data_IF_374114000053
#
_entry.id   IF_374114000053
#
_cell.length_a   1.000
_cell.length_b   1.000
_cell.length_c   1.000
_cell.angle_alpha   90.00
_cell.angle_beta   90.00
_cell.angle_gamma   90.00
#
_symmetry.space_group_name_H-M   'P 1'
#
loop_
_entity.id
_entity.type
_entity.pdbx_description
1 polymer ?
#
# COMPACT_ATOMS: atom_id res chain seq x y z
N UNK A 1 25.45 -10.34 31.69
CA UNK A 1 26.13 -10.63 31.25
C UNK A 1 24.88 -11.72 30.05
N UNK A 2 24.40 -11.31 29.13
CA UNK A 2 24.06 -10.83 27.47
C UNK A 2 23.18 -9.83 27.35
N UNK A 3 23.49 -8.04 27.04
CA UNK A 3 22.26 -7.34 26.33
C UNK A 3 22.04 -7.78 25.30
N UNK A 4 21.41 -8.92 24.51
CA UNK A 4 21.06 -9.04 23.12
C UNK A 4 19.54 -8.75 22.72
N UNK A 5 19.10 -8.91 23.89
CA UNK A 5 17.62 -8.28 23.54
C UNK A 5 16.90 -6.66 22.91
N UNK A 6 18.15 -5.88 23.42
CA UNK A 6 17.81 -4.10 22.71
C UNK A 6 18.68 -4.51 21.17
N UNK A 7 19.15 -5.02 21.02
CA UNK A 7 19.89 -4.15 19.72
C UNK A 7 18.96 -5.14 18.44
N UNK A 8 18.42 -6.36 19.05
CA UNK A 8 17.05 -6.92 17.93
C UNK A 8 16.07 -6.44 18.26
N UNK A 9 15.30 -5.51 18.82
CA UNK A 9 14.41 -4.73 18.76
C UNK A 9 15.27 -3.33 18.09
N UNK A 10 16.00 -2.80 18.23
CA UNK A 10 16.73 -1.65 17.63
C UNK A 10 16.68 -2.00 16.03
N UNK A 11 17.36 -3.30 15.96
CA UNK A 11 18.09 -3.50 14.21
C UNK A 11 16.42 -3.59 13.73
N UNK A 12 15.49 -4.40 14.32
CA UNK A 12 14.02 -4.44 13.60
C UNK A 12 13.57 -3.08 12.86
N UNK A 13 13.71 -2.36 13.67
CA UNK A 13 13.47 -0.70 13.38
C UNK A 13 14.35 0.13 12.64
N UNK A 14 15.69 -0.20 12.33
CA UNK A 14 16.88 0.34 11.55
C UNK A 14 16.77 -0.11 10.35
N UNK A 15 16.74 -1.25 9.83
CA UNK A 15 16.90 -2.12 8.65
C UNK A 15 15.78 -1.99 7.89
N UNK A 16 14.23 -1.20 7.98
CA UNK A 16 13.28 -0.44 6.85
C UNK A 16 12.37 -0.15 7.43
N UNK A 17 12.53 1.24 7.29
CA UNK A 17 11.66 2.25 7.74
C UNK A 17 10.12 1.89 6.44
N UNK A 18 9.21 1.38 6.74
CA UNK A 18 8.32 1.26 6.11
C UNK A 18 7.50 2.40 5.66
N UNK A 19 6.67 2.79 4.53
CA UNK A 19 6.12 4.54 4.36
C UNK A 19 5.18 4.33 5.10
N UNK A 20 4.92 5.92 5.49
CA UNK A 20 3.76 5.56 6.36
C UNK A 20 2.16 5.39 5.72
N UNK A 21 2.49 5.85 4.36
CA UNK A 21 0.93 5.59 3.76
C UNK A 21 1.54 4.32 3.03
N UNK A 22 0.64 3.69 2.38
CA UNK A 22 0.38 2.68 1.74
C UNK A 22 -0.63 3.09 0.43
N UNK A 23 -0.06 2.79 -0.93
CA UNK A 23 -0.88 2.91 -2.28
C UNK A 23 -2.27 1.67 -2.15
N UNK A 24 -3.10 1.87 -2.32
CA UNK A 24 -4.15 0.86 -2.44
C UNK A 24 -5.12 1.11 -4.00
N UNK A 25 -5.74 -0.11 -4.20
CA UNK A 25 -6.46 0.12 -5.73
C UNK A 25 -8.00 0.15 -4.55
N UNK A 26 -8.72 1.09 -5.04
CA UNK A 26 -9.99 0.78 -4.32
C UNK A 26 -10.91 0.78 -5.85
N UNK A 27 -12.27 -0.09 -5.79
CA UNK A 27 -13.59 -0.27 -6.71
C UNK A 27 -14.78 0.38 -6.69
N UNK A 28 -15.40 0.88 -7.61
CA UNK A 28 -16.82 1.20 -7.49
C UNK A 28 -17.26 -0.24 -6.97
N UNK A 29 -18.44 -0.74 -6.29
CA UNK A 29 -19.25 -1.61 -5.88
C UNK A 29 -19.88 -2.16 -7.09
N UNK A 30 -20.36 -0.88 -7.78
CA UNK A 30 -21.34 -1.16 -9.10
C UNK A 30 -20.95 -2.26 -10.10
N UNK A 31 -20.00 -0.66 -10.62
CA UNK A 31 -19.35 -1.00 -12.41
C UNK A 31 -18.14 -1.45 -11.96
N UNK A 32 -17.30 -2.02 -10.61
CA UNK A 32 -16.14 -2.42 -10.71
C UNK A 32 -14.93 -1.53 -10.97
N UNK A 33 -15.14 -0.26 -11.60
CA UNK A 33 -14.32 0.62 -11.96
C UNK A 33 -13.13 1.08 -11.13
N UNK A 34 -12.06 0.74 -11.18
CA UNK A 34 -11.26 0.93 -10.02
C UNK A 34 -10.33 2.24 -9.96
N UNK A 35 -9.38 2.50 -8.92
CA UNK A 35 -9.00 4.03 -8.54
C UNK A 35 -7.89 3.48 -7.81
N UNK A 36 -6.99 4.57 -8.04
CA UNK A 36 -5.59 4.23 -7.09
C UNK A 36 -6.18 5.62 -5.77
N UNK A 37 -5.68 4.52 -4.28
CA UNK A 37 -6.06 5.86 -3.51
C UNK A 37 -4.81 5.80 -2.44
N UNK A 38 -4.69 6.59 -1.99
CA UNK A 38 -3.52 6.43 -0.60
C UNK A 38 -4.24 6.88 0.67
N UNK A 39 -4.00 5.81 1.18
CA UNK A 39 -3.99 5.50 2.77
C UNK A 39 -2.90 5.23 3.90
N UNK A 40 -3.28 6.01 4.93
CA UNK A 40 -2.44 5.48 6.02
C UNK A 40 -2.06 3.73 6.23
N UNK A 41 -0.77 3.25 7.04
CA UNK A 41 -0.88 1.88 6.71
C UNK A 41 -1.53 1.48 7.83
N UNK A 42 -1.87 2.38 9.18
CA UNK A 42 -2.33 1.76 10.38
C UNK A 42 -3.75 1.81 10.11
N UNK A 43 -4.21 2.62 9.56
CA UNK A 43 -5.70 3.10 9.09
C UNK A 43 -6.03 1.68 8.71
N UNK A 44 -7.89 1.53 8.90
CA UNK A 44 -8.59 0.81 8.06
C UNK A 44 -8.82 0.74 6.96
N UNK A 45 -9.37 -0.55 6.28
CA UNK A 45 -9.43 -0.35 4.88
C UNK A 45 -10.78 0.48 4.36
N UNK A 46 -10.28 1.43 3.04
CA UNK A 46 -10.89 2.82 2.76
C UNK A 46 -12.09 2.04 2.24
N UNK A 47 -13.36 3.29 2.61
CA UNK A 47 -14.73 3.52 1.73
C UNK A 47 -14.67 4.58 1.32
N UNK A 48 -15.16 5.09 0.43
CA UNK A 48 -15.42 6.40 -0.12
C UNK A 48 -16.57 6.57 -1.33
N UNK A 49 -17.82 7.88 -0.96
CA UNK A 49 -18.26 8.03 -2.10
C UNK A 49 -17.56 8.61 -3.11
N UNK A 50 -17.88 8.37 -4.70
CA UNK A 50 -16.43 8.70 -5.96
C UNK A 50 -17.32 8.71 -6.84
N UNK A 51 -17.33 9.88 -7.89
CA UNK A 51 -18.26 9.91 -8.94
C UNK A 51 -17.60 8.31 -9.93
N UNK A 52 -18.50 7.78 -10.27
CA UNK A 52 -18.37 6.74 -11.36
C UNK A 52 -18.51 6.92 -12.52
N UNK A 53 -17.43 7.41 -13.67
CA UNK A 53 -17.89 7.50 -15.04
C UNK A 53 -18.74 6.56 -15.82
N UNK A 54 -18.61 5.20 -15.65
CA UNK A 54 -19.62 4.45 -16.05
C UNK A 54 -20.94 4.61 -15.70
N UNK A 55 -21.59 4.77 -14.49
CA UNK A 55 -23.01 5.33 -13.99
C UNK A 55 -23.19 6.97 -14.53
N UNK A 56 -22.64 7.98 -14.33
CA UNK A 56 -22.67 9.11 -14.62
C UNK A 56 -23.12 9.83 -12.85
N UNK A 57 -23.03 9.18 -11.90
CA UNK A 57 -23.21 9.48 -10.75
C UNK A 57 -22.18 8.86 -9.36
N UNK A 58 -22.36 9.44 -8.17
CA UNK A 58 -21.88 8.88 -7.51
C UNK A 58 -22.02 7.33 -6.24
N UNK A 59 -20.87 6.73 -6.40
CA UNK A 59 -20.73 5.58 -5.89
C UNK A 59 -20.14 4.89 -4.87
N UNK A 60 -20.44 4.10 -4.28
CA UNK A 60 -19.44 3.67 -3.34
C UNK A 60 -18.23 2.99 -3.95
N UNK A 61 -16.81 3.08 -3.48
CA UNK A 61 -15.86 2.66 -3.94
C UNK A 61 -15.24 1.91 -2.73
N UNK A 62 -14.92 0.62 -2.61
CA UNK A 62 -14.16 -0.14 -1.60
C UNK A 62 -12.50 -0.47 -1.98
N UNK A 63 -11.70 -0.79 -0.64
CA UNK A 63 -10.40 -1.30 -0.63
C UNK A 63 -10.51 -3.16 -1.59
N UNK A 64 -9.73 -2.82 -2.87
CA UNK A 64 -9.86 -4.37 -3.16
C UNK A 64 -8.69 -4.80 -3.11
N UNK A 65 -7.57 -4.24 -2.92
CA UNK A 65 -6.21 -4.82 -3.42
C UNK A 65 -5.55 -3.68 -2.75
N UNK A 66 -3.85 -3.90 -1.75
CA UNK A 66 -2.77 -2.93 -1.52
C UNK A 66 -1.84 -3.07 -3.16
N UNK A 67 -1.32 -2.25 -3.58
CA UNK A 67 -0.72 -1.97 -4.41
C UNK A 67 0.73 -2.68 -3.94
N UNK A 68 1.40 -3.50 -4.65
CA UNK A 68 2.84 -3.66 -3.85
C UNK A 68 3.98 -2.79 -4.09
N UNK A 69 4.24 -2.42 -2.92
CA UNK A 69 5.49 -1.36 -3.12
C UNK A 69 7.01 -2.26 -3.49
N UNK A 70 8.10 -1.28 -3.34
CA UNK A 70 9.93 -1.39 -3.85
C UNK A 70 10.05 -2.37 -3.34
N UNK A 71 9.35 -2.86 -1.93
CA UNK A 71 10.37 -4.30 -1.46
C UNK A 71 9.23 -5.11 -2.16
N UNK A 72 8.31 -5.50 -2.50
CA UNK A 72 7.20 -6.63 -2.72
C UNK A 72 7.49 -6.92 -4.70
N UNK A 73 8.59 -5.86 -5.31
CA UNK A 73 8.66 -5.84 -6.67
C UNK A 73 9.94 -7.19 -6.75
N UNK A 74 9.88 -8.25 -7.79
CA UNK A 74 10.83 -9.04 -8.10
C UNK A 74 12.61 -8.54 -8.33
N UNK A 75 13.37 -9.28 -7.85
CA UNK A 75 14.27 -8.79 -7.93
C UNK A 75 14.70 -8.55 -9.64
N UNK A 76 14.54 -9.27 -10.85
CA UNK A 76 14.44 -8.67 -12.12
C UNK A 76 14.30 -6.81 -12.26
N UNK A 77 12.78 -6.79 -11.70
CA UNK A 77 12.20 -5.51 -11.84
C UNK A 77 12.69 -4.47 -11.12
N UNK A 78 13.49 -4.94 -9.70
CA UNK A 78 14.10 -3.88 -9.21
C UNK A 78 15.76 -3.38 -10.09
N UNK A 79 16.26 -4.04 -10.62
CA UNK A 79 17.28 -4.32 -11.31
C UNK A 79 17.40 -3.77 -12.60
N UNK A 80 15.97 -3.98 -12.86
CA UNK A 80 15.43 -3.30 -14.52
C UNK A 80 14.99 -1.82 -14.46
N UNK A 81 14.69 -1.20 -13.25
CA UNK A 81 14.66 -0.10 -13.13
C UNK A 81 15.92 0.70 -12.25
N UNK A 82 16.55 -0.07 -11.57
CA UNK A 82 18.14 0.57 -11.05
C UNK A 82 17.51 1.07 -9.61
N UNK A 83 16.49 0.37 -9.03
CA UNK A 83 16.05 0.17 -7.48
C UNK A 83 16.49 -0.70 -6.32
N UNK A 84 17.94 -1.41 -6.90
CA UNK A 84 17.95 -2.19 -6.01
C UNK A 84 19.11 -1.16 -4.96
N UNK A 85 18.50 -1.25 -3.48
CA UNK A 85 19.30 -0.57 -2.48
C UNK A 85 20.76 -2.01 -2.03
#
# INVERSE_FOLDING_TARGET
FQPESLIDLLCSDIMGAKSKYVIVQIASVITGATRVWLRERAADKTSRILFDPALGRECLFEEVKRIKGKTDLSKNVKKMYGIEN
#
